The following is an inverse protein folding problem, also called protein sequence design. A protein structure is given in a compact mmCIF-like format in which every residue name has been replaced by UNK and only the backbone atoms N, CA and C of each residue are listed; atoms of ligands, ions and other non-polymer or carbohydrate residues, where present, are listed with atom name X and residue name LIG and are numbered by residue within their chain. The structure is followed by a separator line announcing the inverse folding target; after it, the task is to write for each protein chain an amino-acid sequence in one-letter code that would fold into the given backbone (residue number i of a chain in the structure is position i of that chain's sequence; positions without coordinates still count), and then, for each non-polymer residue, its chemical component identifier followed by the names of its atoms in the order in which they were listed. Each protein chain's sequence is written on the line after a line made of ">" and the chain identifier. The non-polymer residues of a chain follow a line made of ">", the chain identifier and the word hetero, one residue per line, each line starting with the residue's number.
data_IF_871156963533
#
_entry.id   IF_871156963533
#
_cell.length_a   1.000
_cell.length_b   1.000
_cell.length_c   1.000
_cell.angle_alpha   90.00
_cell.angle_beta   90.00
_cell.angle_gamma   90.00
#
_symmetry.space_group_name_H-M   'P 1'
#
loop_
_entity.id
_entity.type
_entity.pdbx_description
1 polymer ?
#
# COMPACT_ATOMS: atom_id res chain seq x y z
N UNK A 1 -15.76 6.62 40.56
CA UNK A 1 -15.77 6.92 41.76
C UNK A 1 -17.29 7.80 41.62
N UNK A 2 -17.67 8.48 43.07
CA UNK A 2 -18.74 9.04 43.50
C UNK A 2 -19.27 10.40 42.08
N UNK A 3 -20.40 10.84 41.86
CA UNK A 3 -20.28 11.85 40.93
C UNK A 3 -20.23 13.30 42.00
N UNK A 4 -19.86 14.12 41.44
CA UNK A 4 -19.16 15.93 42.33
C UNK A 4 -20.90 16.23 41.86
N UNK A 5 -21.46 17.07 43.17
CA UNK A 5 -22.40 17.85 42.83
C UNK A 5 -22.40 18.98 42.68
N UNK A 6 -21.50 19.52 42.67
CA UNK A 6 -21.22 20.95 42.44
C UNK A 6 -19.55 21.49 41.68
N UNK A 7 -19.10 22.18 40.86
CA UNK A 7 -18.45 22.52 40.27
C UNK A 7 -17.23 23.18 41.34
N UNK A 8 -15.71 22.49 41.71
CA UNK A 8 -15.42 22.59 42.61
C UNK A 8 -14.58 24.07 41.72
N UNK A 9 -14.60 25.04 40.83
CA UNK A 9 -14.05 25.92 40.37
C UNK A 9 -14.60 26.97 40.85
N UNK A 10 -16.02 26.77 41.66
CA UNK A 10 -16.30 27.59 41.95
C UNK A 10 -16.27 27.94 43.53
N UNK A 11 -15.17 26.95 43.93
CA UNK A 11 -14.98 27.21 45.48
C UNK A 11 -13.91 28.37 45.64
N UNK A 12 -13.64 29.01 46.94
CA UNK A 12 -12.45 30.14 47.21
C UNK A 12 -12.33 29.41 48.41
N UNK A 13 -10.62 29.54 48.44
CA UNK A 13 -9.33 28.82 49.53
C UNK A 13 -10.50 29.88 50.45
N UNK A 14 -10.64 29.00 51.59
CA UNK A 14 -11.05 29.90 52.89
C UNK A 14 -9.69 30.77 53.48
N UNK A 15 -9.95 31.66 53.92
CA UNK A 15 -8.97 32.58 54.93
C UNK A 15 -8.51 32.16 56.01
N UNK A 16 -7.48 31.24 56.32
CA UNK A 16 -6.58 30.53 56.96
C UNK A 16 -6.23 31.45 58.30
N UNK A 17 -6.08 33.11 58.08
CA UNK A 17 -5.47 34.12 58.94
C UNK A 17 -6.43 34.51 59.31
N UNK A 18 -7.29 34.10 59.30
CA UNK A 18 -8.74 34.19 60.48
C UNK A 18 -8.92 33.56 61.79
N UNK A 19 -9.71 33.94 62.72
CA UNK A 19 -9.53 33.86 64.16
C UNK A 19 -10.07 32.72 64.31
N UNK A 20 -11.00 32.30 63.34
CA UNK A 20 -11.56 31.36 63.25
C UNK A 20 -10.59 29.40 63.40
N UNK A 21 -9.74 30.01 62.65
CA UNK A 21 -8.40 28.87 62.81
C UNK A 21 -7.80 29.17 63.23
N UNK A 22 -7.81 29.44 64.32
CA UNK A 22 -6.65 29.87 65.27
C UNK A 22 -6.30 28.67 66.14
N UNK A 23 -7.56 27.41 66.32
CA UNK A 23 -6.93 25.99 67.14
C UNK A 23 -6.26 25.60 66.16
N UNK A 24 -6.68 25.31 64.72
CA UNK A 24 -6.01 24.53 63.71
C UNK A 24 -4.68 25.01 63.83
N UNK A 25 -4.33 26.03 63.53
CA UNK A 25 -2.84 27.06 63.46
C UNK A 25 -1.67 26.60 64.71
N UNK A 26 -2.36 26.46 65.74
CA UNK A 26 -1.88 26.27 66.95
C UNK A 26 -1.65 24.86 67.44
N UNK A 27 -2.57 23.68 66.66
CA UNK A 27 -1.96 22.46 66.09
C UNK A 27 -0.78 22.33 65.15
N UNK A 28 -0.63 22.87 64.54
CA UNK A 28 0.50 22.97 63.39
C UNK A 28 1.90 23.63 63.72
N UNK A 29 1.42 24.63 64.81
CA UNK A 29 2.71 25.35 65.94
C UNK A 29 3.70 24.87 65.89
N UNK A 30 4.83 24.53 65.87
CA UNK A 30 5.82 23.59 66.88
C UNK A 30 7.05 24.90 66.73
N UNK A 31 8.12 24.23 67.64
CA UNK A 31 9.56 24.83 67.26
C UNK A 31 10.08 25.06 66.35
N UNK A 32 10.22 24.20 65.10
CA UNK A 32 10.25 24.68 63.80
C UNK A 32 9.39 24.77 63.23
N UNK A 33 8.03 25.48 62.79
CA UNK A 33 7.23 25.87 62.48
C UNK A 33 6.59 27.07 62.77
N UNK A 34 6.26 28.02 62.07
CA UNK A 34 5.82 29.31 62.73
C UNK A 34 4.43 29.41 62.23
N UNK A 35 3.01 30.21 63.14
CA UNK A 35 2.06 30.25 62.40
C UNK A 35 1.87 30.97 60.80
N UNK A 36 2.53 31.73 60.60
CA UNK A 36 2.77 32.19 59.00
C UNK A 36 3.02 30.90 58.72
N UNK A 37 3.83 29.55 58.45
CA UNK A 37 4.04 28.63 57.73
C UNK A 37 2.89 27.70 58.18
N UNK A 38 2.43 27.61 59.30
CA UNK A 38 0.87 26.76 59.33
C UNK A 38 -0.64 27.47 58.43
N UNK A 39 0.08 28.76 58.00
CA UNK A 39 -1.27 29.61 57.02
C UNK A 39 -0.87 28.79 55.56
N UNK A 40 0.19 28.71 55.23
CA UNK A 40 0.41 27.77 54.24
C UNK A 40 0.71 26.87 53.69
N UNK A 41 0.66 26.33 54.87
CA UNK A 41 0.48 24.17 54.78
C UNK A 41 -1.12 24.28 54.42
N UNK A 42 -1.87 24.71 55.86
CA UNK A 42 -3.29 24.77 55.02
C UNK A 42 -3.78 25.20 53.69
N UNK A 43 -2.97 26.26 53.16
CA UNK A 43 -3.73 26.57 51.74
C UNK A 43 -3.24 25.96 50.65
N UNK A 44 -2.04 24.93 51.06
CA UNK A 44 -1.62 24.01 50.39
C UNK A 44 -2.06 23.07 50.00
N UNK A 45 -2.43 22.25 51.49
CA UNK A 45 -3.61 21.27 51.58
C UNK A 45 -4.79 21.62 50.86
N UNK A 46 -5.64 22.68 50.91
CA UNK A 46 -6.77 22.91 50.48
C UNK A 46 -6.46 22.99 49.08
N UNK A 47 -5.52 23.68 48.28
CA UNK A 47 -5.04 23.72 46.75
C UNK A 47 -5.13 22.45 46.31
N UNK A 48 -4.22 21.36 46.87
CA UNK A 48 -3.56 20.07 46.47
C UNK A 48 -5.74 19.00 46.36
N UNK A 49 -6.49 19.50 47.40
CA UNK A 49 -7.30 18.75 47.04
C UNK A 49 -8.59 19.61 46.56
N UNK A 50 -8.73 20.46 46.61
CA UNK A 50 -9.52 21.29 45.05
C UNK A 50 -8.95 20.80 43.53
N UNK A 51 -7.62 20.92 43.62
CA UNK A 51 -6.85 20.19 42.61
C UNK A 51 -7.52 19.41 42.08
N UNK A 52 -7.28 18.38 42.70
CA UNK A 52 -7.57 16.67 42.62
C UNK A 52 -9.47 16.67 42.62
N UNK A 53 -10.07 17.69 42.64
CA UNK A 53 -11.50 17.56 43.00
C UNK A 53 -12.04 18.11 41.55
N UNK A 54 -11.03 19.28 41.08
CA UNK A 54 -11.02 19.85 39.53
C UNK A 54 -10.89 18.69 38.64
N UNK A 55 -9.83 18.04 38.66
CA UNK A 55 -9.39 17.07 37.95
C UNK A 55 -10.44 15.82 37.75
N UNK A 56 -11.17 15.23 38.68
CA UNK A 56 -12.97 14.63 38.89
C UNK A 56 -13.63 15.11 38.22
N UNK A 57 -13.92 16.27 38.23
CA UNK A 57 -14.74 17.12 38.03
C UNK A 57 -14.54 16.91 36.26
N UNK A 58 -13.24 17.71 35.72
CA UNK A 58 -12.74 17.67 34.57
C UNK A 58 -13.14 16.25 33.73
N UNK A 59 -13.31 15.08 34.56
CA UNK A 59 -12.98 13.65 34.05
C UNK A 59 -14.48 13.58 33.67
N UNK A 60 -15.85 14.09 34.72
CA UNK A 60 -17.19 13.24 34.58
C UNK A 60 -17.50 14.37 33.48
N UNK A 61 -17.17 15.59 32.88
CA UNK A 61 -17.38 16.57 31.98
C UNK A 61 -17.08 15.58 30.84
N UNK A 62 -15.92 15.35 30.91
CA UNK A 62 -15.17 14.42 29.60
C UNK A 62 -16.06 13.64 29.43
N UNK A 63 -16.43 12.33 30.30
CA UNK A 63 -17.81 11.22 30.04
C UNK A 63 -19.01 11.72 29.93
N UNK A 64 -19.49 12.98 30.42
CA UNK A 64 -20.81 12.85 29.80
C UNK A 64 -20.88 13.54 28.32
N UNK A 65 -19.46 13.94 28.10
CA UNK A 65 -19.61 14.87 26.48
C UNK A 65 -19.10 13.29 25.57
N UNK A 66 -18.79 12.36 25.70
CA UNK A 66 -18.02 11.32 25.41
C UNK A 66 -19.62 10.45 25.24
N UNK A 67 -20.24 10.16 26.39
CA UNK A 67 -21.63 9.62 26.00
C UNK A 67 -22.86 10.13 24.90
N UNK A 68 -22.72 11.59 25.04
CA UNK A 68 -23.38 12.05 24.41
C UNK A 68 -22.83 11.73 22.85
N UNK A 69 -21.86 11.83 22.81
CA UNK A 69 -21.36 11.72 20.98
C UNK A 69 -21.30 10.62 20.73
N UNK A 70 -21.26 9.48 21.66
CA UNK A 70 -21.52 8.20 21.40
C UNK A 70 -23.17 7.60 20.80
N UNK A 71 -24.28 8.21 21.79
CA UNK A 71 -25.66 8.44 21.25
C UNK A 71 -25.72 8.73 20.48
N UNK A 72 -25.21 9.76 20.11
CA UNK A 72 -25.56 10.89 18.30
C UNK A 72 -25.02 10.15 17.74
N UNK A 73 -23.74 9.31 17.55
CA UNK A 73 -23.22 8.00 16.66
C UNK A 73 -24.24 7.44 16.37
N UNK A 74 -24.46 6.39 17.41
CA UNK A 74 -25.01 5.16 17.34
C UNK A 74 -26.95 5.62 16.70
N UNK A 75 -27.11 6.50 17.26
CA UNK A 75 -28.32 7.37 16.25
C UNK A 75 -28.21 7.54 14.78
N UNK A 76 -27.13 8.52 14.46
CA UNK A 76 -26.93 8.06 13.32
C UNK A 76 -26.68 6.91 12.46
N UNK A 77 -25.88 6.14 12.68
CA UNK A 77 -25.59 4.37 12.24
C UNK A 77 -26.63 3.72 12.09
N UNK A 78 -27.76 3.78 13.13
CA UNK A 78 -29.45 2.82 13.09
C UNK A 78 -29.96 3.94 12.02
N UNK A 79 -29.36 5.30 12.08
CA UNK A 79 -30.52 5.77 10.61
C UNK A 79 -29.79 5.60 8.90
N UNK A 80 -28.68 5.21 9.20
CA UNK A 80 -28.11 4.51 8.13
C UNK A 80 -28.33 3.49 7.77
N UNK A 81 -28.21 2.56 8.44
CA UNK A 81 -28.24 1.11 8.36
C UNK A 81 -30.22 0.80 8.00
N UNK A 82 -31.30 2.09 8.75
CA UNK A 82 -32.38 1.59 8.65
C UNK A 82 -32.69 2.08 7.15
N UNK A 83 -31.64 3.32 6.60
CA UNK A 83 -31.84 3.91 5.02
C UNK A 83 -31.58 2.66 4.11
N UNK A 84 -30.50 1.62 4.40
CA UNK A 84 -30.19 0.75 3.65
C UNK A 84 -30.67 -0.45 3.30
N UNK A 85 -31.15 -0.81 4.45
CA UNK A 85 -32.10 -1.94 4.43
C UNK A 85 -33.70 -1.56 3.69
N UNK A 86 -33.95 -0.53 4.09
CA UNK A 86 -35.15 -0.16 3.22
C UNK A 86 -34.63 0.15 1.87
N UNK A 87 -33.52 0.66 1.42
CA UNK A 87 -32.95 0.58 0.08
C UNK A 87 -33.00 -0.78 -0.74
N UNK A 88 -32.37 -1.80 -0.13
CA UNK A 88 -32.37 -2.95 -0.47
C UNK A 88 -33.82 -3.97 -0.21
N UNK A 89 -34.97 -3.81 0.63
CA UNK A 89 -36.16 -4.21 0.42
C UNK A 89 -36.82 -3.27 -0.91
N UNK A 90 -36.64 -2.17 -1.27
CA UNK A 90 -37.41 -1.98 -2.59
C UNK A 90 -36.16 -2.12 -3.52
N UNK A 91 -35.43 -2.33 -3.98
CA UNK A 91 -34.99 -3.22 -4.89
C UNK A 91 -35.03 -4.49 -4.81
N UNK A 92 -35.34 -4.84 -4.08
CA UNK A 92 -35.37 -6.53 -3.91
C UNK A 92 -37.09 -7.03 -4.78
N UNK A 93 -37.96 -5.62 -4.20
CA UNK A 93 -39.47 -5.84 -4.78
C UNK A 93 -39.65 -5.28 -5.89
N UNK A 94 -38.59 -4.36 -6.70
CA UNK A 94 -38.20 -3.94 -7.64
C UNK A 94 -37.87 -5.26 -9.22
N UNK A 95 -36.85 -5.86 -8.16
CA UNK A 95 -35.46 -6.92 -9.08
C UNK A 95 -35.92 -8.03 -8.94
N UNK A 96 -36.96 -8.25 -8.25
CA UNK A 96 -37.71 -9.69 -8.09
C UNK A 96 -36.87 -11.03 -9.34
N UNK A 97 -36.35 -11.17 -10.22
CA UNK A 97 -35.67 -11.82 -10.66
C UNK A 97 -34.12 -11.98 -10.44
N UNK A 98 -33.70 -10.89 -9.62
CA UNK A 98 -31.99 -11.09 -9.56
C UNK A 98 -31.99 -11.65 -8.30
N UNK A 99 -32.84 -11.39 -7.64
CA UNK A 99 -32.82 -12.17 -6.00
C UNK A 99 -33.91 -13.58 -5.84
N UNK A 100 -34.33 -14.10 -6.78
CA UNK A 100 -34.74 -15.51 -6.98
C UNK A 100 -34.07 -16.79 -6.97
N UNK A 101 -33.99 -17.67 -6.11
CA UNK A 101 -33.22 -18.20 -5.10
C UNK A 101 -32.68 -19.12 -5.99
N UNK A 102 -31.02 -19.26 -6.49
CA UNK A 102 -30.99 -20.17 -7.18
C UNK A 102 -31.26 -21.49 -6.34
N UNK A 103 -31.60 -22.68 -7.59
CA UNK A 103 -31.72 -24.06 -6.82
C UNK A 103 -30.66 -24.48 -6.20
N UNK A 104 -30.38 -24.97 -5.50
CA UNK A 104 -29.51 -25.60 -5.10
C UNK A 104 -29.47 -27.00 -5.50
N UNK A 105 -28.35 -27.07 -6.78
CA UNK A 105 -28.45 -28.08 -7.79
C UNK A 105 -26.60 -29.04 -7.21
N UNK A 106 -26.74 -30.11 -6.81
CA UNK A 106 -25.20 -30.15 -6.47
C UNK A 106 -24.50 -30.08 -7.19
N UNK A 107 -23.54 -29.74 -6.97
CA UNK A 107 -21.86 -29.15 -8.06
C UNK A 107 -21.67 -30.71 -8.55
N UNK A 108 -21.84 -30.69 -10.27
CA UNK A 108 -21.49 -31.95 -10.83
C UNK A 108 -20.00 -32.37 -10.24
N UNK A 109 -20.22 -33.45 -9.52
CA UNK A 109 -18.72 -34.47 -9.09
C UNK A 109 -18.18 -34.87 -9.97
N UNK A 110 -18.87 -34.57 -11.73
CA UNK A 110 -18.00 -35.30 -12.53
C UNK A 110 -17.29 -33.39 -13.48
N UNK A 111 -15.72 -33.81 -13.42
CA UNK A 111 -15.34 -32.90 -14.20
C UNK A 111 -15.89 -32.86 -15.23
N UNK A 112 -16.37 -31.25 -16.20
CA UNK A 112 -17.22 -31.34 -17.66
C UNK A 112 -15.65 -31.95 -17.67
N UNK A 113 -16.05 -32.20 -19.07
CA UNK A 113 -15.05 -33.11 -20.05
C UNK A 113 -14.89 -31.55 -21.32
N UNK A 114 -14.17 -30.78 -21.30
CA UNK A 114 -13.95 -29.62 -21.87
C UNK A 114 -13.00 -30.08 -23.22
N UNK A 115 -13.02 -30.00 -24.68
CA UNK A 115 -12.60 -29.98 -25.51
C UNK A 115 -10.94 -29.11 -25.59
N UNK A 116 -9.84 -30.08 -26.56
CA UNK A 116 -8.55 -29.15 -26.28
C UNK A 116 -8.95 -27.78 -26.69
N UNK A 117 -7.66 -27.09 -26.44
CA UNK A 117 -7.70 -26.18 -26.50
C UNK A 117 -7.72 -25.39 -28.00
N UNK A 118 -6.38 -26.20 -28.79
CA UNK A 118 -6.24 -26.77 -30.44
C UNK A 118 -7.95 -27.14 -31.08
N UNK A 119 -8.44 -27.94 -30.16
CA UNK A 119 -10.08 -27.85 -30.77
C UNK A 119 -10.77 -27.19 -30.38
N UNK A 120 -11.00 -26.11 -29.77
CA UNK A 120 -11.69 -25.16 -29.67
C UNK A 120 -11.57 -23.69 -30.43
N UNK A 121 -9.89 -23.49 -31.04
CA UNK A 121 -9.59 -22.32 -31.59
C UNK A 121 -9.82 -22.81 -33.16
N UNK A 122 -9.88 -24.18 -33.74
CA UNK A 122 -9.92 -24.68 -35.06
C UNK A 122 -11.31 -24.34 -35.25
N UNK A 123 -12.01 -24.64 -34.19
CA UNK A 123 -14.14 -24.75 -34.26
C UNK A 123 -14.22 -22.70 -34.04
N UNK A 124 -13.79 -22.06 -33.36
CA UNK A 124 -13.68 -21.01 -33.56
C UNK A 124 -13.29 -20.52 -35.18
N UNK A 125 -12.15 -20.86 -35.53
CA UNK A 125 -11.74 -20.24 -36.80
C UNK A 125 -12.25 -20.56 -37.94
N UNK A 126 -13.34 -21.78 -37.92
CA UNK A 126 -14.52 -22.34 -38.79
C UNK A 126 -13.86 -23.50 -39.33
N UNK A 127 -12.35 -24.41 -39.27
CA UNK A 127 -11.28 -24.80 -39.54
C UNK A 127 -12.02 -26.89 -39.21
N UNK A 128 -11.88 -27.38 -40.46
CA UNK A 128 -11.70 -28.83 -40.33
C UNK A 128 -11.24 -29.35 -39.19
N UNK A 129 -11.82 -30.61 -37.87
CA UNK A 129 -11.25 -30.61 -36.89
C UNK A 129 -11.74 -32.00 -36.87
N UNK A 130 -10.65 -33.28 -36.76
CA UNK A 130 -10.64 -34.65 -36.44
C UNK A 130 -11.68 -34.78 -35.38
N UNK A 131 -12.88 -35.56 -35.63
CA UNK A 131 -13.84 -36.45 -34.34
C UNK A 131 -12.73 -36.71 -33.35
N UNK A 132 -11.74 -37.70 -33.83
CA UNK A 132 -11.01 -37.59 -32.82
C UNK A 132 -10.08 -37.09 -31.47
N UNK A 133 -10.31 -35.62 -31.48
CA UNK A 133 -9.78 -34.64 -30.35
C UNK A 133 -10.88 -34.47 -29.36
N UNK A 134 -11.95 -35.10 -29.99
CA UNK A 134 -13.50 -34.93 -28.95
C UNK A 134 -13.63 -36.55 -27.87
N UNK A 135 -12.68 -37.54 -28.00
CA UNK A 135 -12.64 -38.79 -27.79
C UNK A 135 -11.89 -38.09 -26.36
N UNK A 136 -12.19 -39.34 -25.38
CA UNK A 136 -11.25 -39.54 -24.21
C UNK A 136 -10.09 -39.55 -24.37
N UNK A 137 -9.07 -40.21 -25.21
CA UNK A 137 -7.77 -40.97 -25.77
C UNK A 137 -7.22 -39.08 -26.27
N UNK A 138 -7.97 -38.40 -27.30
CA UNK A 138 -7.65 -37.58 -27.66
C UNK A 138 -7.32 -36.43 -26.90
N UNK A 139 -8.19 -36.10 -26.14
CA UNK A 139 -8.43 -35.15 -24.88
C UNK A 139 -7.22 -35.57 -24.06
N UNK A 140 -6.58 -36.56 -23.58
CA UNK A 140 -5.58 -36.92 -22.98
C UNK A 140 -4.07 -36.70 -23.26
N UNK A 141 -4.26 -37.14 -24.97
CA UNK A 141 -3.19 -36.93 -26.00
C UNK A 141 -2.92 -35.49 -26.27
N UNK A 142 -3.76 -34.71 -26.23
CA UNK A 142 -4.00 -33.37 -26.64
C UNK A 142 -3.84 -32.80 -24.94
N UNK A 143 -3.51 -33.15 -23.48
CA UNK A 143 -3.25 -32.14 -22.86
C UNK A 143 -1.56 -32.54 -22.57
N UNK A 144 -1.25 -33.91 -22.47
CA UNK A 144 0.52 -33.71 -22.58
C UNK A 144 0.64 -33.52 -23.79
N UNK A 145 0.45 -32.95 -25.46
CA UNK A 145 0.88 -32.33 -26.23
C UNK A 145 0.31 -30.59 -25.94
N UNK A 146 0.74 -30.22 -25.30
CA UNK A 146 0.47 -28.46 -24.38
C UNK A 146 1.52 -27.77 -25.69
N UNK A 147 0.77 -28.10 -26.92
CA UNK A 147 1.30 -27.44 -28.31
C UNK A 147 1.26 -25.63 -27.73
N UNK A 148 2.43 -25.16 -27.61
CA UNK A 148 2.71 -23.49 -27.99
C UNK A 148 1.91 -23.58 -29.27
N UNK A 149 0.87 -22.45 -28.79
CA UNK A 149 0.09 -21.78 -30.36
C UNK A 149 0.89 -21.37 -31.13
N UNK A 150 1.20 -21.93 -32.56
CA UNK A 150 2.47 -21.02 -33.31
C UNK A 150 1.81 -18.99 -33.79
N UNK A 151 0.89 -18.69 -33.05
CA UNK A 151 0.00 -17.27 -32.53
C UNK A 151 0.36 -16.65 -31.38
N UNK A 152 0.92 -17.64 -30.72
CA UNK A 152 1.16 -17.57 -28.42
C UNK A 152 2.42 -16.67 -28.95
N UNK A 153 2.04 -15.38 -28.55
CA UNK A 153 2.71 -14.29 -28.23
C UNK A 153 3.87 -14.36 -26.84
N UNK A 154 4.85 -14.35 -26.90
CA UNK A 154 5.38 -14.48 -25.63
C UNK A 154 6.22 -13.02 -25.63
N UNK A 155 5.11 -12.79 -23.78
CA UNK A 155 6.10 -11.49 -23.57
C UNK A 155 7.30 -11.78 -23.10
N UNK A 156 8.08 -11.06 -24.05
CA UNK A 156 9.98 -10.75 -23.82
C UNK A 156 9.85 -9.37 -23.26
N UNK A 157 9.86 -9.80 -21.71
CA UNK A 157 10.31 -8.51 -20.83
C UNK A 157 11.79 -7.65 -21.30
N UNK A 158 12.07 -7.33 -21.71
CA UNK A 158 13.08 -6.15 -22.33
C UNK A 158 13.12 -4.75 -20.76
N UNK A 159 13.78 -5.25 -20.31
CA UNK A 159 13.97 -4.09 -18.95
C UNK A 159 13.58 -2.16 -19.60
N UNK A 160 12.38 -2.09 -19.56
CA UNK A 160 11.94 -0.50 -20.05
C UNK A 160 10.32 -0.98 -20.40
N UNK A 161 9.51 -0.85 -19.50
CA UNK A 161 8.34 -0.92 -19.14
C UNK A 161 7.53 0.02 -20.26
N UNK A 162 7.47 -0.92 -21.46
CA UNK A 162 6.18 -0.87 -22.31
C UNK A 162 6.33 -1.95 -23.27
N UNK A 163 5.42 -2.55 -23.05
CA UNK A 163 5.17 -3.72 -24.36
C UNK A 163 4.68 -3.71 -25.32
N UNK A 164 5.10 -3.70 -26.58
CA UNK A 164 4.52 -3.82 -28.03
C UNK A 164 4.24 -5.17 -28.09
N UNK A 165 3.12 -5.69 -28.33
CA UNK A 165 2.88 -6.96 -28.98
C UNK A 165 2.78 -7.15 -30.60
N UNK A 166 3.97 -7.78 -30.63
CA UNK A 166 4.12 -7.82 -32.50
C UNK A 166 4.06 -9.47 -32.79
N UNK A 167 3.62 -9.70 -34.34
CA UNK A 167 4.12 -11.19 -34.72
C UNK A 167 5.19 -11.44 -35.11
N UNK A 168 5.17 -12.85 -35.03
CA UNK A 168 6.59 -13.75 -35.38
C UNK A 168 6.79 -13.66 -36.49
N UNK A 169 6.09 -13.22 -37.65
CA UNK A 169 6.60 -13.11 -39.04
C UNK A 169 7.51 -11.76 -39.17
N UNK A 170 7.47 -10.70 -38.49
CA UNK A 170 8.42 -9.26 -38.34
C UNK A 170 9.55 -9.51 -38.61
N UNK A 171 10.28 -10.39 -37.28
CA UNK A 171 11.53 -10.60 -36.87
C UNK A 171 12.83 -10.57 -38.18
N UNK A 172 12.28 -11.13 -39.23
CA UNK A 172 13.75 -11.60 -40.01
C UNK A 172 13.71 -10.25 -40.87
N UNK A 173 12.69 -9.24 -41.01
CA UNK A 173 12.69 -7.79 -41.70
C UNK A 173 13.36 -6.69 -40.66
N UNK A 174 13.24 -7.21 -39.27
CA UNK A 174 13.71 -6.17 -38.49
C UNK A 174 15.46 -6.28 -38.39
N UNK A 175 15.40 -7.79 -38.25
CA UNK A 175 17.20 -8.00 -37.97
C UNK A 175 17.79 -8.36 -39.60
N UNK A 176 17.07 -7.70 -40.23
CA UNK A 176 18.07 -7.11 -41.62
C UNK A 176 18.22 -6.10 -41.93
N UNK A 177 16.96 -5.15 -41.16
CA UNK A 177 17.42 -3.94 -41.07
C UNK A 177 17.94 -3.20 -40.19
N UNK A 178 18.42 -3.93 -38.86
CA UNK A 178 19.28 -3.49 -37.98
C UNK A 178 20.97 -4.22 -38.65
N UNK A 179 21.18 -4.95 -38.96
CA UNK A 179 21.99 -5.42 -39.92
C UNK A 179 22.91 -4.39 -41.32
N UNK A 180 21.88 -3.82 -41.85
CA UNK A 180 22.03 -2.42 -42.56
C UNK A 180 22.45 -1.63 -42.20
N UNK A 181 21.61 -1.20 -40.70
CA UNK A 181 22.24 -0.06 -40.38
C UNK A 181 23.52 -0.10 -40.10
N UNK A 182 24.25 -1.51 -38.81
CA UNK A 182 25.20 -1.61 -38.22
C UNK A 182 26.36 -1.52 -39.86
N UNK A 183 26.38 -1.97 -40.66
CA UNK A 183 27.12 -1.85 -41.96
C UNK A 183 27.44 -0.68 -42.20
N UNK A 184 25.98 0.03 -42.54
CA UNK A 184 26.37 1.55 -42.83
C UNK A 184 26.66 2.19 -41.93
N UNK A 185 27.19 1.83 -40.66
CA UNK A 185 27.25 2.97 -39.43
C UNK A 185 29.14 2.52 -39.73
N UNK A 186 29.46 1.15 -40.10
CA UNK A 186 30.73 0.63 -39.73
C UNK A 186 31.57 1.31 -40.71
N UNK A 187 30.97 1.18 -42.09
CA UNK A 187 31.63 2.11 -43.21
C UNK A 187 31.75 3.45 -42.93
N UNK A 188 30.75 4.32 -42.82
CA UNK A 188 31.02 5.82 -42.32
C UNK A 188 32.28 6.22 -41.11
N UNK A 189 32.60 4.75 -39.93
CA UNK A 189 33.18 4.71 -39.12
C UNK A 189 34.57 5.05 -40.14
N UNK A 190 35.00 4.10 -40.58
CA UNK A 190 36.20 3.45 -41.72
C UNK A 190 36.40 4.92 -42.48
N UNK A 191 35.38 5.47 -42.88
CA UNK A 191 35.81 6.47 -44.17
C UNK A 191 36.32 7.66 -43.38
N UNK A 192 36.26 7.62 -41.81
CA UNK A 192 36.68 8.72 -41.12
C UNK A 192 37.58 8.80 -40.47
N UNK A 193 38.43 7.34 -40.16
CA UNK A 193 39.42 6.70 -39.73
C UNK A 193 40.65 7.28 -40.81
N UNK A 194 40.15 7.49 -41.72
CA UNK A 194 41.76 7.14 -43.22
C UNK A 194 42.12 8.40 -43.56
N UNK A 195 41.07 9.35 -43.04
CA UNK A 195 41.14 10.91 -43.58
C UNK A 195 42.44 11.76 -42.93
N UNK A 196 42.74 11.72 -42.40
CA UNK A 196 43.91 12.83 -41.22
C UNK A 196 45.08 11.30 -40.57
N UNK A 197 45.93 11.63 -41.60
CA UNK A 197 47.65 11.50 -40.92
C UNK A 197 48.20 12.66 -41.13
N UNK A 198 48.87 13.38 -40.84
CA UNK A 198 49.82 13.99 -40.75
C UNK A 198 51.32 13.63 -40.90
N UNK A 199 52.13 13.83 -41.68
CA UNK A 199 53.31 13.19 -41.68
C UNK A 199 54.50 13.85 -40.12
N UNK A 200 55.10 13.44 -39.64
CA UNK A 200 55.87 14.21 -39.12
C UNK A 200 57.82 13.97 -39.08
N UNK A 201 58.15 15.07 -39.61
CA UNK A 201 59.68 15.44 -39.76
C UNK A 201 60.55 14.84 -39.05
N UNK A 202 61.71 13.89 -39.21
CA UNK A 202 62.30 13.91 -37.88
C UNK A 202 63.15 14.78 -37.22
N UNK A 203 63.71 15.03 -36.01
CA UNK A 203 65.01 15.83 -35.32
C UNK A 203 66.29 15.38 -35.60
N UNK A 204 67.33 15.65 -35.11
CA UNK A 204 68.76 16.17 -35.12
C UNK A 204 69.49 15.01 -34.51
N UNK A 205 70.47 14.59 -34.98
CA UNK A 205 71.32 13.70 -34.73
C UNK A 205 72.84 14.25 -33.98
N UNK A 206 73.07 13.37 -32.66
CA UNK A 206 74.42 13.44 -31.97
C UNK A 206 74.90 12.81 -30.81
N UNK A 207 76.00 12.42 -30.48
CA UNK A 207 76.55 11.52 -31.08
C UNK A 207 77.52 10.41 -30.08
N UNK A 208 77.72 9.41 -31.02
CA UNK A 208 78.92 8.48 -30.91
C UNK A 208 79.70 8.11 -29.12
N UNK A 209 78.97 6.54 -29.34
CA UNK A 209 80.34 5.96 -28.19
C UNK A 209 80.59 4.67 -28.59
N UNK A 210 80.79 3.94 -29.44
CA UNK A 210 81.95 3.19 -28.94
C UNK A 210 82.39 1.45 -28.53
N UNK A 211 82.50 0.65 -29.81
CA UNK A 211 83.66 -0.37 -29.18
C UNK A 211 83.56 -1.45 -27.82
N UNK A 212 83.50 -2.57 -27.94
CA UNK A 212 84.14 -3.97 -28.64
C UNK A 212 83.34 -5.07 -28.13
N UNK A 213 83.24 -6.17 -28.96
CA UNK A 213 84.21 -7.60 -28.85
C UNK A 213 83.89 -8.19 -29.44
N UNK A 214 84.65 -8.81 -30.66
CA UNK A 214 85.33 -9.81 -31.07
C UNK A 214 84.98 -10.69 -30.40
N UNK A 215 84.91 -12.15 -30.91
CA UNK A 215 85.34 -13.31 -30.99
C UNK A 215 85.33 -14.32 -32.42
#
# INVERSE_FOLDING_TARGET
>A
MPRLPSDPNLSFCPNYADDAFINTRLQLTNENITEAQAIVILRNIWQAENDATKLQWQEQLNEDRDRLKNEEQERQEQETHDKEEAARKEDRKKNKHKYTAVPNLDVPLKATILPSSYALCKLDKGEYIELWYFTNDGLDDAKLKSSVDEDAMIMATVTSNIGYMAPLSFFPFVLALVCLQLVLLYRLSVDRILGTIPVPHPPPIAPTCARAFRL
#
